data_IF_578891102827
#
_entry.id   IF_578891102827
#
_cell.length_a   1.000
_cell.length_b   1.000
_cell.length_c   1.000
_cell.angle_alpha   90.00
_cell.angle_beta   90.00
_cell.angle_gamma   90.00
#
_symmetry.space_group_name_H-M   'P 1'
#
loop_
_entity.id
_entity.type
_entity.pdbx_description
1 polymer ?
#
# COMPACT_ATOMS: atom_id res chain seq x y z
N UNK A 1 -37.23 -4.41 41.89
CA UNK A 1 -36.12 -4.80 42.31
C UNK A 1 -35.95 -6.25 42.38
N UNK A 2 -35.12 -6.39 41.52
CA UNK A 2 -34.34 -7.63 41.73
C UNK A 2 -34.65 -9.02 42.27
N UNK A 3 -34.39 -10.00 41.58
CA UNK A 3 -32.49 -10.59 41.18
C UNK A 3 -33.26 -11.36 40.08
N UNK A 4 -31.51 -11.52 39.57
CA UNK A 4 -30.92 -12.22 38.75
C UNK A 4 -30.84 -13.80 39.49
N UNK A 5 -31.18 -15.19 38.21
CA UNK A 5 -29.54 -15.62 38.59
C UNK A 5 -29.90 -16.57 37.45
N UNK A 6 -28.90 -16.74 36.53
CA UNK A 6 -28.21 -17.17 35.42
C UNK A 6 -28.16 -19.03 35.92
N UNK A 7 -28.41 -20.05 35.33
CA UNK A 7 -27.23 -20.66 35.28
C UNK A 7 -27.03 -22.28 34.14
N UNK A 8 -25.96 -21.83 33.08
CA UNK A 8 -25.59 -22.77 32.52
C UNK A 8 -26.59 -24.00 32.01
N UNK A 9 -27.57 -23.50 31.01
CA UNK A 9 -27.92 -24.95 30.03
C UNK A 9 -26.29 -25.24 29.05
N UNK A 10 -25.20 -25.64 29.16
CA UNK A 10 -24.23 -26.10 28.34
C UNK A 10 -24.51 -27.46 27.67
N UNK A 11 -25.80 -26.78 26.62
CA UNK A 11 -25.75 -27.58 25.71
C UNK A 11 -24.54 -27.86 24.38
N UNK A 12 -23.86 -28.68 25.24
CA UNK A 12 -23.43 -29.32 23.90
C UNK A 12 -23.87 -29.87 23.23
N UNK A 13 -23.71 -29.25 21.97
CA UNK A 13 -23.87 -29.38 20.51
C UNK A 13 -23.11 -29.94 19.90
N UNK A 14 -22.78 -31.35 19.59
CA UNK A 14 -21.61 -31.75 19.01
C UNK A 14 -21.87 -30.51 17.60
N UNK A 15 -21.19 -29.75 17.09
CA UNK A 15 -20.53 -29.13 15.94
C UNK A 15 -20.17 -29.73 15.00
N UNK A 16 -20.79 -30.51 13.87
CA UNK A 16 -20.13 -31.35 13.00
C UNK A 16 -20.23 -29.93 11.69
N UNK A 17 -18.81 -29.28 11.88
CA UNK A 17 -18.69 -28.28 11.27
C UNK A 17 -17.98 -28.76 9.71
N UNK A 18 -18.88 -28.64 9.04
CA UNK A 18 -19.59 -28.79 7.42
C UNK A 18 -18.59 -27.66 6.98
N UNK A 19 -17.58 -27.26 6.67
CA UNK A 19 -17.81 -26.53 5.52
C UNK A 19 -17.72 -26.79 4.49
N UNK A 20 -19.23 -26.15 3.54
CA UNK A 20 -19.66 -26.72 2.33
C UNK A 20 -19.29 -25.76 1.47
N UNK A 21 -17.80 -26.14 0.86
CA UNK A 21 -17.45 -25.45 -0.46
C UNK A 21 -18.05 -26.17 -1.51
N UNK A 22 -18.96 -25.43 -2.25
CA UNK A 22 -19.69 -25.95 -3.30
C UNK A 22 -21.05 -25.12 -3.56
N UNK A 23 -21.12 -23.69 -3.35
CA UNK A 23 -22.43 -23.05 -3.97
C UNK A 23 -23.52 -23.18 -2.91
N UNK A 24 -23.41 -21.81 -2.54
CA UNK A 24 -25.10 -21.69 -1.85
C UNK A 24 -24.75 -21.48 -0.49
N UNK A 25 -23.76 -20.89 0.48
CA UNK A 25 -24.09 -20.60 1.81
C UNK A 25 -22.29 -20.89 2.80
N UNK A 26 -22.16 -19.49 2.47
CA UNK A 26 -21.06 -18.89 3.37
C UNK A 26 -21.64 -18.46 4.56
N UNK A 27 -21.48 -19.64 6.02
CA UNK A 27 -22.03 -18.94 7.30
C UNK A 27 -21.92 -20.68 7.75
N UNK A 28 -21.80 -20.67 9.36
CA UNK A 28 -22.31 -21.97 10.31
C UNK A 28 -23.87 -21.64 10.23
N UNK A 29 -24.28 -22.84 9.77
CA UNK A 29 -25.58 -23.28 9.92
C UNK A 29 -25.53 -24.81 10.71
N UNK A 30 -26.85 -24.40 11.59
CA UNK A 30 -26.82 -25.50 12.73
C UNK A 30 -27.64 -26.27 11.83
N UNK A 31 -27.73 -28.03 12.48
CA UNK A 31 -28.55 -29.29 12.23
C UNK A 31 -29.86 -28.89 11.88
N UNK A 32 -30.38 -27.16 12.37
CA UNK A 32 -31.84 -26.69 12.41
C UNK A 32 -31.67 -25.64 11.32
N UNK A 33 -30.79 -25.43 10.62
CA UNK A 33 -30.92 -24.61 9.33
C UNK A 33 -30.78 -23.23 9.74
N UNK A 34 -30.41 -22.92 10.85
CA UNK A 34 -30.47 -21.54 11.48
C UNK A 34 -28.97 -20.92 11.37
N UNK A 35 -29.10 -19.71 10.95
CA UNK A 35 -27.73 -19.04 10.79
C UNK A 35 -27.14 -18.64 12.21
N UNK A 36 -25.86 -19.16 12.70
CA UNK A 36 -25.34 -18.41 13.84
C UNK A 36 -24.41 -17.28 13.29
N UNK A 37 -24.29 -16.21 14.10
CA UNK A 37 -23.72 -15.39 14.09
C UNK A 37 -22.12 -15.40 14.62
N UNK A 38 -21.51 -14.79 13.99
CA UNK A 38 -19.90 -15.50 14.50
C UNK A 38 -19.37 -14.86 16.08
N UNK A 39 -18.48 -15.11 16.45
CA UNK A 39 -18.19 -14.42 17.95
C UNK A 39 -17.36 -13.37 17.45
N UNK A 40 -17.36 -12.21 18.58
CA UNK A 40 -16.20 -10.64 18.14
C UNK A 40 -14.86 -10.85 18.27
N UNK A 41 -14.46 -12.15 18.88
CA UNK A 41 -12.77 -12.84 18.67
C UNK A 41 -12.92 -13.74 17.49
N UNK A 42 -13.53 -13.66 16.38
CA UNK A 42 -13.45 -14.69 15.33
C UNK A 42 -12.69 -13.87 14.35
N UNK A 43 -11.22 -14.12 13.67
CA UNK A 43 -10.90 -13.82 12.58
C UNK A 43 -11.82 -13.16 11.56
N UNK A 44 -12.35 -14.24 11.09
CA UNK A 44 -13.46 -14.34 10.08
C UNK A 44 -14.49 -13.49 9.96
N UNK A 45 -14.27 -12.55 11.55
CA UNK A 45 -15.75 -11.69 12.20
C UNK A 45 -15.65 -10.15 11.02
N UNK A 46 -16.33 -9.85 11.01
CA UNK A 46 -16.73 -8.19 10.51
C UNK A 46 -18.00 -7.54 10.52
N UNK A 47 -18.10 -6.64 10.79
CA UNK A 47 -19.12 -5.43 10.98
C UNK A 47 -20.12 -5.56 9.33
N UNK A 48 -21.33 -5.94 9.10
CA UNK A 48 -22.28 -5.20 7.95
C UNK A 48 -21.54 -3.98 7.52
N UNK A 49 -21.16 -3.73 6.31
CA UNK A 49 -20.80 -2.51 5.83
C UNK A 49 -22.28 -1.45 5.84
N UNK A 50 -23.07 -1.92 5.71
CA UNK A 50 -24.67 -0.75 5.57
C UNK A 50 -24.84 -0.23 6.91
N UNK A 51 -24.60 0.78 7.01
CA UNK A 51 -24.84 1.69 8.64
C UNK A 51 -26.10 1.17 9.51
N UNK A 52 -27.36 1.18 8.80
CA UNK A 52 -28.00 1.02 9.42
C UNK A 52 -28.17 -0.74 10.39
N UNK A 53 -27.06 -1.55 9.68
CA UNK A 53 -27.25 -2.98 10.13
C UNK A 53 -26.11 -3.26 11.63
N UNK A 54 -24.79 -2.96 10.90
CA UNK A 54 -23.39 -2.74 11.68
C UNK A 54 -23.25 -4.00 12.29
N UNK A 55 -23.92 -5.14 12.22
CA UNK A 55 -23.93 -6.75 12.86
C UNK A 55 -22.99 -6.97 12.42
N UNK A 56 -22.42 -8.17 13.08
CA UNK A 56 -21.52 -9.34 12.89
C UNK A 56 -21.90 -10.08 11.97
N UNK A 57 -21.13 -10.62 11.16
CA UNK A 57 -21.21 -11.36 9.62
C UNK A 57 -20.02 -12.01 9.53
N UNK A 58 -19.92 -13.07 8.75
CA UNK A 58 -18.18 -14.01 8.51
C UNK A 58 -18.19 -13.14 7.24
N UNK A 59 -16.70 -12.63 6.73
CA UNK A 59 -16.38 -12.10 5.68
C UNK A 59 -16.62 -12.54 4.55
N UNK A 60 -16.61 -13.48 4.42
CA UNK A 60 -16.67 -14.53 3.37
C UNK A 60 -18.70 -14.88 2.65
N UNK A 61 -19.02 -13.95 3.34
CA UNK A 61 -20.28 -14.06 3.22
C UNK A 61 -21.37 -13.31 1.88
N UNK A 62 -21.81 -13.60 1.09
CA UNK A 62 -22.02 -13.09 -0.49
C UNK A 62 -23.29 -12.31 0.10
N UNK A 63 -23.68 -12.20 0.97
CA UNK A 63 -25.13 -11.43 1.37
C UNK A 63 -24.86 -11.05 2.77
N UNK A 64 -25.48 -10.12 3.73
CA UNK A 64 -25.77 -10.12 5.47
C UNK A 64 -27.23 -10.70 5.41
N UNK A 65 -27.05 -11.81 6.60
CA UNK A 65 -28.00 -12.52 6.68
C UNK A 65 -28.77 -11.70 7.51
N UNK A 66 -28.68 -10.49 8.35
CA UNK A 66 -29.74 -9.89 8.55
C UNK A 66 -30.65 -8.61 7.94
N UNK A 67 -29.81 -8.49 6.95
CA UNK A 67 -30.49 -6.99 6.50
C UNK A 67 -30.36 -7.27 4.79
N UNK A 68 -30.24 -8.38 4.41
CA UNK A 68 -29.64 -9.25 3.01
C UNK A 68 -29.48 -7.95 2.11
N UNK A 69 -27.87 -7.40 2.61
CA UNK A 69 -27.32 -6.06 2.01
C UNK A 69 -26.30 -6.85 0.67
N UNK A 70 -25.87 -6.86 -0.22
CA UNK A 70 -25.32 -7.31 -0.96
C UNK A 70 -23.76 -7.19 -0.48
N UNK A 71 -23.20 -8.04 -0.24
CA UNK A 71 -21.46 -8.01 0.10
C UNK A 71 -20.69 -8.05 -0.99
N UNK A 72 -20.72 -8.89 -1.94
CA UNK A 72 -20.29 -8.86 -2.76
C UNK A 72 -20.11 -7.97 -4.18
N UNK A 73 -21.29 -7.13 -3.91
CA UNK A 73 -21.35 -6.15 -4.52
C UNK A 73 -20.42 -5.22 -4.60
N UNK A 74 -20.58 -4.57 -2.63
CA UNK A 74 -20.38 -3.72 -2.10
C UNK A 74 -18.44 -3.77 -2.47
N UNK A 75 -18.10 -4.86 -2.30
CA UNK A 75 -16.70 -5.40 -2.10
C UNK A 75 -16.10 -4.93 -3.29
N UNK A 76 -16.97 -5.36 -4.53
CA UNK A 76 -16.16 -5.27 -5.70
C UNK A 76 -15.85 -3.79 -6.34
N UNK A 77 -17.11 -2.70 -5.90
CA UNK A 77 -17.03 -1.45 -5.94
C UNK A 77 -16.36 -0.99 -5.04
N UNK A 78 -15.62 -1.33 -4.27
CA UNK A 78 -14.39 -0.74 -3.62
C UNK A 78 -13.23 -1.13 -4.20
N UNK A 79 -13.02 -2.62 -4.93
CA UNK A 79 -11.49 -3.45 -5.62
C UNK A 79 -11.33 -2.46 -6.57
N UNK A 80 -12.84 -2.02 -7.29
CA UNK A 80 -12.54 -1.25 -8.80
C UNK A 80 -11.99 0.17 -8.35
N UNK A 81 -12.97 0.97 -7.32
CA UNK A 81 -11.90 2.30 -7.05
C UNK A 81 -10.79 2.28 -6.61
N UNK A 82 -9.98 1.07 -5.82
CA UNK A 82 -8.81 1.03 -5.02
C UNK A 82 -7.87 0.82 -6.62
N UNK A 83 -7.91 0.30 -7.38
CA UNK A 83 -7.44 -0.55 -8.74
C UNK A 83 -7.03 1.15 -9.38
N UNK A 84 -8.11 1.58 -9.52
CA UNK A 84 -8.22 3.12 -10.38
C UNK A 84 -7.22 4.37 -9.65
N UNK A 85 -7.58 4.33 -8.35
CA UNK A 85 -6.85 5.22 -7.65
C UNK A 85 -5.12 4.63 -7.52
N UNK A 86 -4.76 3.30 -7.37
CA UNK A 86 -3.52 2.42 -7.25
C UNK A 86 -3.32 3.58 -9.34
N UNK A 87 -4.29 2.98 -10.01
CA UNK A 87 -3.10 3.24 -11.22
C UNK A 87 -3.04 4.70 -11.51
N UNK A 88 -4.20 5.50 -11.34
CA UNK A 88 -3.15 7.62 -11.19
C UNK A 88 -2.27 7.45 -10.11
N UNK A 89 -2.20 6.88 -9.38
CA UNK A 89 -0.79 7.08 -8.05
C UNK A 89 0.55 6.56 -9.26
N UNK A 90 0.21 5.84 -9.66
CA UNK A 90 1.19 5.09 -10.94
C UNK A 90 2.08 5.81 -11.80
N UNK A 91 0.68 6.38 -12.28
CA UNK A 91 0.95 7.74 -13.60
C UNK A 91 1.37 8.96 -12.96
N UNK A 92 1.11 9.67 -11.92
CA UNK A 92 2.11 10.21 -11.41
C UNK A 92 3.54 10.17 -11.24
N UNK A 93 3.58 9.15 -10.44
CA UNK A 93 5.11 8.41 -10.36
C UNK A 93 5.79 8.00 -11.52
N UNK A 94 5.45 8.02 -12.53
CA UNK A 94 5.76 7.97 -13.63
C UNK A 94 6.12 9.13 -14.41
N UNK A 95 5.51 10.16 -13.78
CA UNK A 95 5.33 11.13 -14.66
C UNK A 95 6.75 12.23 -13.82
N UNK A 96 6.59 12.22 -12.61
CA UNK A 96 7.64 12.42 -11.13
C UNK A 96 8.95 11.83 -12.14
N UNK A 97 9.07 10.44 -12.61
CA UNK A 97 10.53 9.70 -12.68
C UNK A 97 10.84 10.53 -14.10
N UNK A 98 9.93 10.60 -14.71
CA UNK A 98 10.00 11.25 -16.14
C UNK A 98 11.25 12.84 -16.03
N UNK A 99 10.49 13.59 -15.08
CA UNK A 99 10.99 14.86 -14.93
C UNK A 99 12.10 15.13 -14.31
N UNK A 100 12.31 13.89 -13.22
CA UNK A 100 13.60 14.14 -12.46
C UNK A 100 14.33 13.52 -13.62
N UNK A 101 14.60 12.32 -14.64
CA UNK A 101 15.25 12.08 -15.27
C UNK A 101 15.84 13.18 -16.25
N UNK A 102 14.87 13.86 -16.85
CA UNK A 102 15.49 15.23 -17.44
C UNK A 102 16.05 16.63 -16.94
N UNK A 103 15.44 16.47 -15.75
CA UNK A 103 15.97 17.50 -14.45
C UNK A 103 17.80 16.98 -14.73
N UNK A 104 18.50 15.82 -14.74
CA UNK A 104 19.27 14.90 -14.07
C UNK A 104 20.31 15.00 -15.13
N UNK A 105 19.76 14.83 -16.50
CA UNK A 105 19.84 15.25 -18.01
C UNK A 105 20.45 16.74 -18.37
N UNK A 106 19.89 17.84 -17.93
CA UNK A 106 20.25 19.26 -17.95
C UNK A 106 21.20 19.52 -16.47
N UNK A 107 21.34 18.99 -15.84
CA UNK A 107 21.98 19.15 -14.56
C UNK A 107 23.85 18.88 -14.98
N UNK A 108 23.67 17.14 -15.20
CA UNK A 108 24.66 16.25 -16.17
C UNK A 108 25.32 17.22 -17.35
N UNK A 109 25.16 18.02 -18.42
CA UNK A 109 25.46 18.36 -19.14
C UNK A 109 25.68 20.27 -18.82
N UNK A 110 24.85 20.67 -18.11
CA UNK A 110 25.53 21.82 -17.53
C UNK A 110 26.83 21.51 -16.77
N UNK A 111 27.19 20.80 -16.25
CA UNK A 111 28.08 20.41 -15.52
C UNK A 111 29.39 19.98 -16.36
N UNK A 112 29.16 19.46 -17.41
CA UNK A 112 30.25 19.17 -18.15
C UNK A 112 30.41 20.52 -18.95
N UNK A 113 29.80 21.09 -19.47
CA UNK A 113 30.08 23.07 -19.80
C UNK A 113 30.66 23.65 -19.08
N UNK A 114 30.25 23.57 -17.26
CA UNK A 114 31.51 24.43 -16.54
C UNK A 114 32.82 23.34 -16.35
N UNK A 115 32.93 22.18 -16.57
CA UNK A 115 34.36 21.32 -16.66
C UNK A 115 35.39 21.86 -17.63
N UNK A 116 34.19 21.95 -18.85
CA UNK A 116 35.08 22.58 -20.46
C UNK A 116 35.57 23.96 -20.23
N UNK A 117 34.97 25.19 -19.38
CA UNK A 117 35.07 26.07 -19.42
C UNK A 117 35.85 26.30 -18.82
N UNK A 118 36.10 25.88 -17.22
CA UNK A 118 36.96 25.48 -16.21
C UNK A 118 38.94 25.14 -17.02
N UNK A 119 38.62 24.23 -17.07
CA UNK A 119 39.75 23.34 -18.28
C UNK A 119 40.84 24.21 -19.33
N UNK A 120 39.58 25.14 -19.74
CA UNK A 120 40.71 26.16 -20.27
C UNK A 120 41.16 27.37 -19.66
N UNK A 121 40.42 27.35 -18.86
CA UNK A 121 40.66 28.44 -17.83
C UNK A 121 42.38 28.02 -16.87
N UNK A 122 42.22 26.92 -16.70
CA UNK A 122 43.21 26.10 -15.58
C UNK A 122 44.70 26.11 -16.54
N UNK A 123 44.37 25.23 -17.92
CA UNK A 123 45.51 25.27 -18.66
C UNK A 123 46.18 26.75 -18.99
N UNK A 124 45.63 27.66 -18.81
CA UNK A 124 46.02 28.72 -19.37
C UNK A 124 47.04 29.60 -17.67
N UNK A 125 46.46 29.24 -16.80
CA UNK A 125 46.92 30.10 -15.66
C UNK A 125 48.06 28.97 -14.47
N UNK A 126 47.91 27.81 -15.11
CA UNK A 126 48.92 26.39 -14.30
C UNK A 126 49.66 26.10 -15.17
N UNK A 127 51.53 26.67 -15.14
CA UNK A 127 51.90 26.59 -16.39
C UNK A 127 53.04 25.00 -15.91
N UNK A 128 53.97 25.47 -14.49
CA UNK A 128 54.17 23.92 -13.91
C UNK A 128 54.21 24.10 -12.49
N UNK A 129 54.18 22.85 -11.61
CA UNK A 129 54.48 22.01 -10.52
C UNK A 129 53.51 22.00 -9.26
N UNK A 130 51.75 22.02 -9.17
CA UNK A 130 50.98 21.77 -8.57
C UNK A 130 49.97 20.73 -9.41
N UNK A 131 50.51 19.55 -9.92
CA UNK A 131 49.84 18.66 -10.84
C UNK A 131 48.20 18.19 -9.79
N UNK A 132 48.63 18.08 -8.42
CA UNK A 132 47.04 18.00 -7.70
C UNK A 132 45.85 19.05 -7.97
N UNK A 133 46.54 20.06 -7.79
CA UNK A 133 45.08 21.52 -7.75
C UNK A 133 44.65 21.06 -9.42
N UNK A 134 45.06 20.73 -9.88
CA UNK A 134 44.38 20.15 -11.64
C UNK A 134 43.31 18.97 -11.36
N UNK A 135 43.66 18.41 -10.13
CA UNK A 135 42.14 17.56 -10.43
C UNK A 135 41.42 17.94 -8.97
N UNK A 136 41.37 19.00 -8.36
CA UNK A 136 40.17 19.55 -7.66
C UNK A 136 39.03 20.05 -8.07
N UNK A 137 39.45 20.60 -9.00
CA UNK A 137 37.74 20.66 -9.73
C UNK A 137 37.34 19.20 -10.47
N UNK A 138 37.59 18.16 -10.89
CA UNK A 138 37.05 17.28 -10.89
C UNK A 138 36.83 16.60 -9.73
N UNK A 139 37.26 16.15 -8.66
CA UNK A 139 36.81 16.03 -7.13
C UNK A 139 35.34 16.75 -6.99
N UNK A 140 35.36 18.04 -6.94
CA UNK A 140 34.43 18.75 -6.71
C UNK A 140 32.96 18.70 -7.51
N UNK A 141 33.35 18.23 -8.84
CA UNK A 141 31.84 18.22 -10.01
C UNK A 141 31.88 16.32 -9.15
N UNK A 142 32.33 15.46 -9.24
CA UNK A 142 32.11 14.60 -8.94
C UNK A 142 31.48 14.14 -7.36
N UNK A 143 31.71 14.97 -6.46
CA UNK A 143 31.57 15.33 -5.13
C UNK A 143 29.63 15.41 -5.60
N UNK A 144 29.60 17.05 -6.25
CA UNK A 144 28.46 17.28 -6.19
C UNK A 144 27.01 16.15 -7.29
N UNK A 145 27.98 15.90 -8.01
CA UNK A 145 27.23 14.11 -8.77
C UNK A 145 26.55 13.56 -7.81
N UNK A 146 27.78 12.87 -7.20
CA UNK A 146 27.31 11.54 -6.04
C UNK A 146 26.37 12.29 -4.81
N UNK A 147 26.45 13.60 -4.47
CA UNK A 147 25.26 14.49 -3.99
C UNK A 147 23.77 14.31 -4.49
N UNK A 148 23.91 14.71 -6.08
CA UNK A 148 22.96 14.82 -6.70
C UNK A 148 22.34 13.40 -6.79
N UNK A 149 22.63 12.51 -7.23
CA UNK A 149 22.25 10.98 -7.06
C UNK A 149 21.86 10.39 -6.58
N UNK A 150 22.40 10.96 -4.93
CA UNK A 150 22.67 9.85 -3.47
C UNK A 150 21.54 10.77 -2.95
N UNK A 151 20.24 11.80 -3.47
CA UNK A 151 19.89 12.51 -2.64
C UNK A 151 18.71 11.72 -1.40
N UNK A 152 18.31 10.82 -2.50
CA UNK A 152 17.34 10.31 -1.98
C UNK A 152 17.49 8.83 -0.56
N UNK A 153 18.58 8.94 -0.41
CA UNK A 153 19.23 8.32 0.46
C UNK A 153 19.97 8.82 2.06
N UNK A 154 19.72 9.98 1.92
CA UNK A 154 19.95 10.95 3.21
C UNK A 154 19.12 11.26 3.46
#
# INVERSE_FOLDING_TARGET
>A
MTDQHNDDLHQQASFNVNHVSGGNLTGIINYYGSFIPPNENDPDAMRCPRETCKRLIYRDNLECNFCKFDLVGYFRKITERNAYIQERKRLEEAELRKFRHDVSKLIFIGVLVLIAMLSGVFNSYFEHDLLWLKFLPFALVALIFYIATNWEKL
#
